data_IF_382910191162
#
_entry.id   IF_382910191162
#
_cell.length_a   1.000
_cell.length_b   1.000
_cell.length_c   1.000
_cell.angle_alpha   90.00
_cell.angle_beta   90.00
_cell.angle_gamma   90.00
#
_symmetry.space_group_name_H-M   'P 1'
#
loop_
_entity.id
_entity.type
_entity.pdbx_description
1 polymer ?
#
# COMPACT_ATOMS: atom_id res chain seq x y z
N UNK A 1 -59.45 7.02 -33.60
CA UNK A 1 -59.14 8.19 -32.73
C UNK A 1 -57.54 8.49 -32.37
N UNK A 2 -56.73 9.98 -32.80
CA UNK A 2 -55.89 10.23 -32.32
C UNK A 2 -56.10 11.18 -31.73
N UNK A 3 -55.26 10.47 -30.21
CA UNK A 3 -55.05 11.82 -28.83
C UNK A 3 -53.51 12.18 -29.15
N UNK A 4 -53.23 13.27 -29.71
CA UNK A 4 -51.76 14.17 -29.45
C UNK A 4 -51.04 14.41 -28.19
N UNK A 5 -50.38 14.23 -27.87
CA UNK A 5 -49.53 14.78 -26.38
C UNK A 5 -49.17 15.77 -26.57
N UNK A 6 -49.47 16.33 -25.72
CA UNK A 6 -48.87 17.88 -25.69
C UNK A 6 -47.43 17.72 -24.73
N UNK A 7 -46.22 18.12 -25.65
CA UNK A 7 -45.10 18.27 -24.61
C UNK A 7 -45.19 19.45 -24.00
N UNK A 8 -44.74 19.45 -22.40
CA UNK A 8 -44.91 20.43 -21.74
C UNK A 8 -43.47 20.73 -21.44
N UNK A 9 -42.44 21.88 -21.71
CA UNK A 9 -41.30 22.33 -21.56
C UNK A 9 -41.21 22.43 -20.04
N UNK A 10 -40.15 22.19 -19.33
CA UNK A 10 -39.88 22.68 -17.97
C UNK A 10 -38.53 23.76 -17.87
N UNK A 11 -38.70 24.65 -16.89
CA UNK A 11 -37.62 25.08 -17.20
C UNK A 11 -36.30 25.45 -16.45
N UNK A 12 -34.83 25.44 -17.16
CA UNK A 12 -34.15 25.44 -16.30
C UNK A 12 -33.95 26.45 -14.88
N UNK A 13 -33.57 25.53 -13.78
CA UNK A 13 -33.16 26.04 -12.30
C UNK A 13 -31.66 26.30 -12.56
N UNK A 14 -30.69 27.50 -12.77
CA UNK A 14 -29.67 27.46 -12.81
C UNK A 14 -28.97 27.35 -10.60
N UNK A 15 -28.49 27.20 -10.68
CA UNK A 15 -28.17 26.81 -8.84
C UNK A 15 -26.81 27.04 -9.14
N UNK A 16 -25.96 28.23 -8.83
CA UNK A 16 -24.77 28.72 -8.28
C UNK A 16 -24.18 27.97 -7.24
N UNK A 17 -23.33 27.17 -6.94
CA UNK A 17 -22.54 26.88 -5.60
C UNK A 17 -21.21 27.40 -5.61
N UNK A 18 -21.37 28.45 -5.15
CA UNK A 18 -19.57 29.40 -4.93
C UNK A 18 -19.14 28.33 -3.46
N UNK A 19 -17.92 27.59 -4.13
CA UNK A 19 -17.38 27.27 -3.13
C UNK A 19 -15.83 27.56 -3.30
N UNK A 20 -15.43 28.72 -2.87
CA UNK A 20 -13.87 29.43 -2.91
C UNK A 20 -12.89 28.69 -1.55
N UNK A 21 -12.02 27.90 -2.44
CA UNK A 21 -11.06 27.22 -2.02
C UNK A 21 -10.33 28.19 -2.45
N UNK A 22 -9.09 29.08 -1.85
CA UNK A 22 -8.58 29.90 -2.26
C UNK A 22 -7.12 28.77 -1.94
N UNK A 23 -6.16 28.50 -2.85
CA UNK A 23 -5.40 28.17 -3.89
C UNK A 23 -4.47 29.71 -3.77
N UNK A 24 -3.40 29.76 -3.18
CA UNK A 24 -2.65 31.08 -3.56
C UNK A 24 -1.78 30.84 -4.27
N UNK A 25 -2.15 31.06 -5.90
CA UNK A 25 -0.96 30.39 -6.88
C UNK A 25 -0.18 31.82 -6.99
N UNK A 26 0.60 32.22 -6.82
CA UNK A 26 1.52 32.66 -7.02
C UNK A 26 2.19 32.80 -8.25
N UNK A 27 1.32 34.07 -9.41
CA UNK A 27 2.15 34.02 -10.59
C UNK A 27 3.08 35.45 -10.94
N UNK A 28 4.05 34.79 -11.69
CA UNK A 28 4.93 36.06 -12.69
C UNK A 28 4.36 36.92 -13.27
N UNK A 29 4.04 38.26 -13.26
CA UNK A 29 4.10 38.96 -14.38
C UNK A 29 3.71 38.42 -15.79
N UNK A 30 4.35 37.70 -15.95
CA UNK A 30 4.03 36.47 -17.84
C UNK A 30 3.22 35.40 -17.60
N UNK A 31 2.77 35.48 -16.31
CA UNK A 31 1.38 34.27 -16.03
C UNK A 31 1.79 32.64 -16.13
N UNK A 32 3.22 32.24 -16.09
CA UNK A 32 3.61 31.09 -16.43
C UNK A 32 3.90 30.57 -14.64
N UNK A 33 3.85 29.51 -14.37
CA UNK A 33 4.41 28.97 -12.68
C UNK A 33 5.75 28.74 -12.94
N UNK A 34 6.14 29.19 -11.63
CA UNK A 34 7.71 28.90 -11.29
C UNK A 34 8.37 27.59 -11.19
N UNK A 35 8.86 27.12 -11.87
CA UNK A 35 9.09 25.67 -11.92
C UNK A 35 10.51 25.41 -11.22
N UNK A 36 11.19 26.04 -10.40
CA UNK A 36 12.68 26.27 -9.57
C UNK A 36 12.72 26.81 -8.50
N UNK A 37 13.42 26.67 -7.67
CA UNK A 37 13.63 27.64 -6.05
C UNK A 37 14.53 28.86 -6.31
N UNK A 38 14.99 28.63 -7.67
CA UNK A 38 16.63 29.53 -7.83
C UNK A 38 15.65 31.33 -8.41
N UNK A 39 14.05 30.81 -9.40
CA UNK A 39 13.45 31.67 -9.92
C UNK A 39 12.34 32.70 -8.86
N UNK A 40 11.95 31.31 -7.49
CA UNK A 40 11.26 32.13 -6.34
C UNK A 40 12.33 32.68 -5.40
N UNK A 41 13.44 32.59 -5.68
CA UNK A 41 14.41 33.17 -4.85
C UNK A 41 14.80 34.74 -5.42
N UNK A 42 14.72 34.85 -6.68
CA UNK A 42 14.60 36.10 -7.52
C UNK A 42 13.40 37.03 -6.93
N UNK A 43 12.25 36.12 -6.95
CA UNK A 43 10.93 36.91 -6.34
C UNK A 43 10.65 38.01 -5.45
N UNK A 44 11.60 37.33 -4.50
CA UNK A 44 11.45 37.74 -2.84
C UNK A 44 12.75 38.72 -2.74
N UNK A 45 14.18 38.64 -3.50
CA UNK A 45 14.75 39.45 -3.14
C UNK A 45 15.12 41.08 -4.09
N UNK A 46 13.62 41.64 -3.88
CA UNK A 46 14.14 43.22 -4.74
C UNK A 46 15.24 44.19 -4.31
N UNK A 47 15.44 43.68 -2.73
CA UNK A 47 16.09 44.59 -1.76
C UNK A 47 17.52 44.09 -1.67
N UNK A 48 18.61 44.49 -2.09
CA UNK A 48 19.63 43.68 -1.31
C UNK A 48 20.40 43.65 0.32
N UNK A 49 19.46 44.16 1.10
CA UNK A 49 19.09 43.88 2.47
C UNK A 49 18.72 42.97 2.76
N UNK A 50 17.90 42.50 2.57
CA UNK A 50 16.91 41.73 2.55
C UNK A 50 17.63 39.98 2.44
N UNK A 51 18.78 39.76 1.24
CA UNK A 51 19.62 38.96 0.82
C UNK A 51 20.92 38.93 1.48
N UNK A 52 20.99 40.22 2.05
CA UNK A 52 21.88 39.74 3.04
C UNK A 52 21.72 39.27 4.35
N UNK A 53 20.66 39.42 4.78
CA UNK A 53 19.95 39.30 6.13
C UNK A 53 19.35 37.52 5.73
N UNK A 54 19.19 37.02 4.85
CA UNK A 54 18.67 35.99 4.38
C UNK A 54 20.01 35.29 4.37
N UNK A 55 20.95 35.42 3.48
CA UNK A 55 22.52 34.84 3.55
C UNK A 55 23.32 34.72 4.62
N UNK A 56 23.05 35.70 5.99
CA UNK A 56 23.29 35.64 7.11
C UNK A 56 23.07 34.37 7.87
N UNK A 57 22.25 34.15 7.98
CA UNK A 57 21.31 33.10 8.67
C UNK A 57 22.13 32.03 8.06
N UNK A 58 22.37 31.75 6.69
CA UNK A 58 22.86 30.34 6.80
C UNK A 58 24.83 30.39 6.76
N UNK A 59 25.26 31.87 6.65
CA UNK A 59 26.60 31.30 6.12
C UNK A 59 27.55 31.26 7.42
N UNK A 60 27.17 31.62 8.81
CA UNK A 60 27.90 31.75 9.80
C UNK A 60 27.66 30.83 10.65
N UNK A 61 27.55 29.83 10.94
CA UNK A 61 26.89 28.96 11.32
C UNK A 61 28.97 28.25 12.19
N UNK A 62 28.85 29.01 13.46
CA UNK A 62 30.40 28.50 14.07
C UNK A 62 29.38 27.65 14.90
N UNK A 63 30.22 26.78 14.88
CA UNK A 63 29.91 25.56 16.02
C UNK A 63 30.57 25.55 17.20
N UNK A 64 30.68 26.99 17.46
CA UNK A 64 30.87 27.28 19.12
C UNK A 64 30.02 28.36 19.39
N UNK A 65 28.72 28.60 19.05
CA UNK A 65 27.94 29.67 19.13
C UNK A 65 26.94 28.99 20.30
N UNK A 66 27.43 30.06 21.41
CA UNK A 66 26.45 29.72 22.50
C UNK A 66 24.73 30.15 22.40
N UNK A 67 24.39 30.64 21.68
CA UNK A 67 23.09 30.88 20.96
C UNK A 67 22.64 29.31 19.95
N UNK A 68 23.26 29.02 19.79
CA UNK A 68 22.81 27.39 18.95
C UNK A 68 22.28 26.80 20.26
N UNK A 69 21.38 26.67 19.65
CA UNK A 69 20.75 24.82 20.55
C UNK A 69 21.30 24.05 20.16
N UNK A 70 22.29 23.64 21.00
CA UNK A 70 22.65 22.11 21.37
C UNK A 70 22.51 20.86 21.54
N UNK A 71 21.41 20.49 20.47
CA UNK A 71 20.76 18.78 20.77
C UNK A 71 22.06 17.69 20.80
N UNK A 72 21.26 17.29 22.30
CA UNK A 72 22.25 16.40 21.98
C UNK A 72 21.67 14.98 21.08
N UNK A 73 22.77 14.13 20.63
CA UNK A 73 22.87 13.06 19.90
C UNK A 73 21.76 12.58 20.23
N UNK A 74 20.69 12.06 19.68
CA UNK A 74 19.60 11.19 20.17
C UNK A 74 20.76 9.34 20.01
N UNK A 75 20.45 9.28 21.31
CA UNK A 75 21.34 8.15 21.90
C UNK A 75 19.93 7.06 21.76
N UNK A 76 20.65 5.64 21.41
CA UNK A 76 19.73 4.59 21.32
C UNK A 76 19.47 4.12 22.93
N UNK A 77 19.73 4.75 23.37
CA UNK A 77 19.23 4.31 24.87
C UNK A 77 18.90 5.18 25.95
N UNK A 78 18.53 6.37 25.07
CA UNK A 78 17.76 6.99 26.76
C UNK A 78 16.83 7.18 25.43
N UNK A 79 16.59 6.57 24.21
CA UNK A 79 14.52 6.78 23.78
C UNK A 79 13.45 5.51 24.50
N UNK A 80 14.34 4.71 25.12
CA UNK A 80 13.64 3.37 25.39
C UNK A 80 13.24 3.77 26.56
N UNK A 81 13.30 4.34 27.82
CA UNK A 81 12.82 5.16 29.18
C UNK A 81 11.48 5.74 29.10
N UNK A 82 11.00 6.09 28.09
CA UNK A 82 9.92 7.02 28.09
C UNK A 82 8.83 6.44 26.99
N UNK A 83 9.38 5.55 26.23
CA UNK A 83 8.59 4.69 25.20
C UNK A 83 7.40 4.25 25.50
N UNK A 84 6.03 4.44 25.49
CA UNK A 84 5.00 3.64 26.35
C UNK A 84 4.99 2.43 24.90
N UNK A 85 5.00 1.32 25.50
CA UNK A 85 4.82 0.34 24.63
C UNK A 85 3.71 0.21 23.31
N UNK A 86 4.28 0.15 21.95
CA UNK A 86 3.22 0.28 21.19
C UNK A 86 2.41 -1.04 20.79
N UNK A 87 1.23 -0.97 20.44
CA UNK A 87 0.05 -2.29 20.66
C UNK A 87 -0.54 -2.00 19.31
N UNK A 88 -0.64 -3.23 18.82
CA UNK A 88 -1.23 -3.37 17.50
C UNK A 88 -2.40 -4.52 17.36
N UNK A 89 -3.61 -4.45 16.66
CA UNK A 89 -4.45 -5.70 16.77
C UNK A 89 -4.69 -5.79 15.76
N UNK A 90 -4.66 -7.73 15.04
CA UNK A 90 -5.14 -7.38 13.94
C UNK A 90 -6.38 -8.09 14.20
N UNK A 91 -7.54 -8.38 13.36
CA UNK A 91 -8.96 -8.78 13.64
C UNK A 91 -8.49 -10.10 12.69
N UNK A 92 -9.35 -11.29 13.18
CA UNK A 92 -9.16 -12.35 12.34
C UNK A 92 -10.33 -12.93 12.54
N UNK A 93 -11.09 -13.43 11.08
CA UNK A 93 -12.53 -13.45 10.67
C UNK A 93 -13.12 -14.94 11.50
N UNK A 94 -14.10 -15.32 11.52
CA UNK A 94 -14.43 -16.82 12.29
C UNK A 94 -13.97 -17.77 11.83
N UNK A 95 -13.86 -18.14 10.48
CA UNK A 95 -13.72 -19.12 9.54
C UNK A 95 -11.82 -19.26 9.42
N UNK A 96 -11.17 -18.26 10.27
CA UNK A 96 -10.03 -18.14 10.03
C UNK A 96 -9.09 -18.70 11.73
N UNK A 97 -9.90 -18.35 12.47
CA UNK A 97 -9.91 -18.92 13.91
C UNK A 97 -8.91 -20.71 14.00
N UNK A 98 -9.80 -21.42 13.42
CA UNK A 98 -9.59 -22.85 13.55
C UNK A 98 -8.10 -22.81 13.53
N UNK A 99 -7.92 -22.82 11.48
CA UNK A 99 -6.57 -22.79 11.17
C UNK A 99 -5.68 -21.56 12.27
N UNK A 100 -5.65 -20.96 12.43
CA UNK A 100 -4.93 -19.91 13.76
C UNK A 100 -4.51 -20.50 14.73
N UNK A 101 -5.20 -21.34 15.57
CA UNK A 101 -5.45 -22.16 16.63
C UNK A 101 -4.16 -23.56 16.07
N UNK A 102 -4.40 -24.20 15.22
CA UNK A 102 -3.31 -25.11 14.94
C UNK A 102 -2.68 -25.02 14.67
N UNK A 103 -2.13 -23.72 13.85
CA UNK A 103 -0.77 -23.39 13.08
C UNK A 103 -0.16 -22.24 14.07
N UNK A 104 -0.79 -22.28 15.19
CA UNK A 104 0.22 -20.70 16.47
C UNK A 104 1.12 -20.69 16.86
N UNK A 105 1.74 -22.34 16.96
CA UNK A 105 3.40 -22.08 17.36
C UNK A 105 4.11 -22.19 16.19
N UNK A 106 3.55 -22.15 14.92
CA UNK A 106 4.26 -21.68 13.65
C UNK A 106 4.51 -19.98 13.89
N UNK A 107 3.31 -19.39 13.57
CA UNK A 107 3.27 -17.85 13.64
C UNK A 107 4.00 -17.57 15.19
N UNK A 108 3.65 -17.67 16.11
CA UNK A 108 3.94 -17.48 17.00
C UNK A 108 5.81 -17.52 17.59
N UNK A 109 6.90 -18.46 16.88
CA UNK A 109 7.81 -18.71 16.94
C UNK A 109 8.85 -17.81 16.15
N UNK A 110 8.23 -17.37 14.97
CA UNK A 110 9.05 -16.10 14.12
C UNK A 110 8.90 -14.54 14.77
N UNK A 111 7.43 -15.06 15.08
CA UNK A 111 7.39 -13.14 15.70
C UNK A 111 8.15 -13.20 17.20
N UNK A 112 7.95 -14.05 17.97
CA UNK A 112 9.15 -13.57 19.30
C UNK A 112 10.30 -14.16 19.17
N UNK A 113 11.04 -14.92 18.47
CA UNK A 113 12.56 -15.01 18.12
C UNK A 113 13.01 -13.93 17.13
N UNK A 114 12.54 -13.53 16.07
CA UNK A 114 13.32 -12.78 15.26
C UNK A 114 13.05 -11.31 15.27
N UNK A 115 11.64 -11.03 16.14
CA UNK A 115 10.83 -9.70 15.63
C UNK A 115 11.06 -9.48 17.56
N UNK A 116 10.85 -9.93 18.34
CA UNK A 116 11.11 -9.54 19.79
C UNK A 116 10.02 -9.07 20.08
N UNK A 117 9.01 -9.48 19.45
CA UNK A 117 7.60 -8.91 20.02
C UNK A 117 6.60 -9.80 20.85
N UNK A 118 5.90 -9.44 21.95
CA UNK A 118 5.18 -10.23 22.32
C UNK A 118 3.68 -10.14 21.34
N UNK A 119 2.89 -11.62 21.49
CA UNK A 119 2.24 -12.24 20.72
C UNK A 119 0.79 -12.63 21.42
N UNK A 120 -0.16 -12.35 21.43
CA UNK A 120 -1.29 -13.08 22.52
C UNK A 120 -2.35 -12.67 21.26
N UNK A 121 -3.52 -14.28 21.66
CA UNK A 121 -4.64 -14.50 20.55
C UNK A 121 -5.98 -13.90 22.24
N UNK A 122 -7.03 -13.41 21.41
CA UNK A 122 -7.87 -12.84 22.20
C UNK A 122 -8.68 -13.60 21.54
N UNK A 123 -9.42 -14.79 22.14
CA UNK A 123 -10.96 -15.52 21.94
C UNK A 123 -11.53 -14.79 21.85
N UNK A 124 -12.21 -14.04 22.90
CA UNK A 124 -13.56 -13.42 23.10
C UNK A 124 -13.95 -12.17 21.78
N UNK A 125 -12.65 -11.36 21.58
CA UNK A 125 -12.42 -10.37 20.47
C UNK A 125 -12.20 -10.97 19.07
N UNK A 126 -11.77 -12.04 18.85
CA UNK A 126 -11.36 -12.97 17.71
C UNK A 126 -10.21 -11.71 17.17
N UNK A 127 -9.42 -11.55 18.03
CA UNK A 127 -7.80 -10.51 17.34
C UNK A 127 -6.75 -11.23 17.87
N UNK A 128 -5.59 -11.33 17.49
CA UNK A 128 -4.87 -11.06 17.80
C UNK A 128 -4.05 -10.02 18.42
N UNK A 129 -3.35 -9.82 19.01
CA UNK A 129 -2.72 -8.37 19.88
C UNK A 129 -0.94 -8.85 19.91
N UNK A 130 -0.72 -7.77 19.49
CA UNK A 130 0.80 -7.66 19.26
C UNK A 130 1.37 -6.71 20.00
N UNK A 131 2.80 -6.32 20.84
CA UNK A 131 3.19 -5.53 21.99
C UNK A 131 4.35 -5.68 21.73
N UNK A 132 5.35 -3.91 21.63
CA UNK A 132 6.41 -4.67 21.91
C UNK A 132 7.17 -4.14 22.84
N UNK A 133 8.57 -5.33 22.84
CA UNK A 133 9.05 -5.31 23.82
C UNK A 133 10.08 -4.63 24.41
N UNK A 134 10.89 -4.25 25.13
CA UNK A 134 11.87 -3.57 25.75
C UNK A 134 13.19 -3.58 24.94
N UNK A 135 12.93 -5.22 24.20
CA UNK A 135 14.41 -6.10 23.37
C UNK A 135 13.94 -5.46 21.93
N UNK A 136 12.77 -5.23 21.25
CA UNK A 136 12.36 -4.80 20.02
C UNK A 136 13.24 -3.22 19.84
N UNK A 137 14.26 -4.23 18.49
CA UNK A 137 15.45 -3.24 18.29
C UNK A 137 14.70 -2.28 16.93
N UNK A 138 13.74 -2.53 16.02
CA UNK A 138 13.30 -2.45 15.38
C UNK A 138 11.79 -1.65 15.59
N UNK A 139 12.09 -0.33 14.68
CA UNK A 139 10.18 0.17 14.82
C UNK A 139 9.19 -0.45 14.02
N UNK A 140 9.76 -0.50 12.85
CA UNK A 140 8.82 -1.51 11.96
C UNK A 140 8.85 -2.37 11.64
N UNK A 141 9.53 -3.27 13.31
CA UNK A 141 9.22 -5.04 13.27
C UNK A 141 7.47 -4.74 14.06
N UNK A 142 7.10 -4.24 14.12
CA UNK A 142 5.39 -4.45 15.12
C UNK A 142 4.91 -3.95 13.62
N UNK A 143 4.82 -3.83 12.75
CA UNK A 143 4.33 -3.45 11.26
C UNK A 143 4.23 -4.77 10.77
N UNK A 144 5.66 -4.95 10.42
CA UNK A 144 5.75 -6.43 9.53
C UNK A 144 5.41 -7.38 10.48
N UNK A 145 5.30 -7.39 11.92
CA UNK A 145 4.60 -8.47 12.18
C UNK A 145 2.77 -8.63 12.32
N UNK A 146 2.67 -7.23 12.55
CA UNK A 146 1.14 -7.06 12.08
C UNK A 146 0.69 -7.79 10.23
N UNK A 147 1.65 -7.31 9.59
CA UNK A 147 1.53 -7.63 8.09
C UNK A 147 1.53 -9.08 7.65
N UNK A 148 2.46 -9.73 8.23
CA UNK A 148 2.52 -11.01 8.70
C UNK A 148 1.60 -12.15 9.13
N UNK A 149 0.57 -11.40 10.12
CA UNK A 149 -0.57 -12.45 10.62
C UNK A 149 -1.24 -12.20 9.99
N UNK A 150 -1.33 -10.85 8.96
CA UNK A 150 -3.06 -10.42 8.51
C UNK A 150 -2.58 -11.38 7.12
N UNK A 151 -1.78 -11.32 6.61
CA UNK A 151 -1.26 -12.21 5.37
C UNK A 151 -1.39 -13.67 5.67
N UNK A 152 -1.30 -14.73 7.21
CA UNK A 152 -2.26 -16.11 7.12
C UNK A 152 -2.89 -15.43 7.01
N UNK A 153 -4.02 -14.72 7.84
CA UNK A 153 -5.48 -14.65 8.04
C UNK A 153 -5.73 -14.32 6.50
N UNK A 154 -5.57 -13.86 5.84
CA UNK A 154 -6.35 -13.49 4.16
C UNK A 154 -5.38 -14.75 3.70
N UNK A 155 -5.10 -15.91 3.86
CA UNK A 155 -5.44 -17.01 3.40
C UNK A 155 -3.53 -17.47 2.89
N UNK A 156 -2.74 -16.91 2.98
CA UNK A 156 -1.57 -17.45 2.33
C UNK A 156 -0.44 -18.33 3.60
N UNK A 157 0.20 -19.19 2.85
CA UNK A 157 1.00 -19.55 3.48
C UNK A 157 1.93 -19.38 4.97
N UNK A 158 2.04 -20.19 5.56
CA UNK A 158 2.86 -19.59 6.47
C UNK A 158 4.64 -19.28 6.05
N UNK A 159 4.79 -20.51 5.06
CA UNK A 159 5.84 -20.12 4.31
C UNK A 159 6.46 -19.10 3.50
N UNK A 160 4.86 -18.75 3.01
CA UNK A 160 4.85 -17.23 2.10
C UNK A 160 5.09 -16.20 3.14
N UNK A 161 4.63 -16.09 4.21
CA UNK A 161 3.89 -15.02 4.73
C UNK A 161 5.57 -14.79 5.69
N UNK A 162 6.28 -15.70 6.22
CA UNK A 162 7.19 -15.17 6.57
C UNK A 162 8.46 -14.78 5.97
N UNK A 163 8.33 -14.37 5.02
CA UNK A 163 9.04 -13.81 3.85
C UNK A 163 8.91 -12.25 3.72
N UNK A 164 7.55 -11.62 4.64
CA UNK A 164 7.20 -10.16 4.93
C UNK A 164 8.07 -10.11 6.45
N UNK A 165 8.43 -10.75 7.29
CA UNK A 165 9.29 -10.48 8.42
C UNK A 165 10.79 -10.22 7.95
N UNK A 166 11.10 -10.62 6.57
CA UNK A 166 12.53 -10.53 6.57
C UNK A 166 12.87 -9.73 5.24
N UNK A 167 11.86 -9.12 4.73
CA UNK A 167 12.07 -8.43 3.21
C UNK A 167 11.12 -7.37 3.51
N UNK A 168 11.68 -6.35 3.53
CA UNK A 168 10.99 -4.99 4.06
C UNK A 168 10.30 -4.76 2.66
N UNK A 169 10.64 -4.91 1.08
CA UNK A 169 10.02 -4.78 -0.38
C UNK A 169 8.98 -5.57 -0.70
N UNK A 170 8.00 -6.29 0.49
CA UNK A 170 7.15 -6.90 0.26
C UNK A 170 5.94 -6.74 0.11
N UNK A 171 5.01 -6.29 -0.94
CA UNK A 171 3.79 -5.84 -0.41
C UNK A 171 2.46 -6.60 -0.39
N UNK A 172 1.09 -6.56 0.17
CA UNK A 172 -0.23 -7.28 -0.14
C UNK A 172 -1.12 -6.55 -0.79
N UNK A 173 -1.12 -6.70 -1.88
CA UNK A 173 -2.58 -6.01 -2.70
C UNK A 173 -3.50 -7.24 -2.38
N UNK A 174 -4.43 -6.12 -2.22
CA UNK A 174 -6.10 -7.13 -2.38
C UNK A 174 -6.77 -6.34 -3.42
N UNK A 175 -7.72 -6.99 -4.05
CA UNK A 175 -8.90 -6.31 -4.85
C UNK A 175 -9.86 -7.58 -5.05
N UNK A 176 -11.21 -6.50 -5.27
CA UNK A 176 -12.43 -7.62 -5.61
C UNK A 176 -12.27 -7.83 -7.84
N UNK A 177 -13.32 -8.92 -7.62
CA UNK A 177 -13.04 -9.31 -9.02
C UNK A 177 -14.11 -8.38 -9.88
N UNK A 178 -15.16 -7.48 -8.94
CA UNK A 178 -15.68 -6.37 -9.27
C UNK A 178 -15.46 -5.23 -9.40
N UNK A 179 -14.30 -5.03 -8.88
CA UNK A 179 -13.14 -2.89 -8.94
C UNK A 179 -12.63 -3.32 -10.37
N UNK A 180 -12.51 -4.47 -11.37
CA UNK A 180 -12.06 -4.94 -12.45
C UNK A 180 -13.27 -5.18 -13.56
N UNK A 181 -14.10 -5.08 -13.09
CA UNK A 181 -15.47 -5.25 -14.14
C UNK A 181 -16.99 -5.16 -13.12
N UNK A 182 -17.24 -4.23 -13.30
CA UNK A 182 -18.88 -3.75 -11.89
C UNK A 182 -19.58 -5.00 -12.57
N UNK A 183 -19.98 -4.69 -13.99
CA UNK A 183 -21.21 -6.34 -14.47
C UNK A 183 -21.02 -7.44 -14.21
N UNK A 184 -19.65 -8.04 -13.69
CA UNK A 184 -19.70 -9.42 -13.39
C UNK A 184 -20.72 -9.54 -12.32
N UNK A 185 -21.62 -10.26 -12.61
CA UNK A 185 -22.37 -11.17 -11.26
C UNK A 185 -22.71 -12.26 -11.58
N UNK A 186 -22.92 -13.09 -10.63
CA UNK A 186 -23.68 -14.11 -10.51
C UNK A 186 -22.71 -15.56 -11.59
N UNK A 187 -22.68 -15.85 -12.06
CA UNK A 187 -22.53 -17.06 -12.85
C UNK A 187 -21.10 -16.45 -13.84
N UNK A 188 -21.22 -15.10 -14.54
CA UNK A 188 -20.05 -14.78 -15.21
C UNK A 188 -19.05 -14.31 -14.42
N UNK A 189 -18.85 -13.99 -12.99
CA UNK A 189 -18.39 -14.15 -11.70
C UNK A 189 -17.71 -15.63 -11.64
N UNK A 190 -18.53 -15.88 -11.20
CA UNK A 190 -17.88 -17.66 -11.09
C UNK A 190 -16.92 -18.29 -12.44
N UNK A 191 -17.77 -17.59 -13.46
CA UNK A 191 -16.82 -18.22 -14.50
C UNK A 191 -15.46 -17.30 -15.20
N UNK A 192 -15.66 -16.06 -14.12
CA UNK A 192 -14.43 -14.89 -14.40
C UNK A 192 -13.33 -15.86 -13.53
N UNK A 193 -14.03 -16.37 -12.44
CA UNK A 193 -12.82 -17.50 -11.37
C UNK A 193 -12.17 -18.13 -11.24
N UNK A 194 -12.92 -19.17 -12.53
CA UNK A 194 -12.64 -20.17 -13.18
C UNK A 194 -11.49 -19.88 -14.28
N UNK A 195 -11.63 -19.18 -14.80
CA UNK A 195 -10.38 -18.60 -15.67
C UNK A 195 -9.26 -18.27 -14.83
N UNK A 196 -9.64 -17.34 -14.12
CA UNK A 196 -8.43 -17.36 -13.06
C UNK A 196 -7.67 -18.25 -12.39
N UNK A 197 -7.85 -18.94 -12.13
CA UNK A 197 -7.75 -20.61 -11.62
C UNK A 197 -7.26 -21.39 -12.95
N UNK A 198 -8.20 -21.73 -13.34
CA UNK A 198 -7.56 -22.76 -14.17
C UNK A 198 -7.57 -24.07 -13.85
N UNK A 199 -7.47 -24.68 -14.78
CA UNK A 199 -7.89 -26.31 -15.06
C UNK A 199 -6.25 -26.72 -13.90
N UNK A 200 -7.38 -27.41 -12.50
CA UNK A 200 -6.25 -27.75 -11.24
C UNK A 200 -5.16 -26.34 -11.06
N UNK A 201 -5.92 -25.34 -10.94
CA UNK A 201 -5.00 -23.68 -10.76
C UNK A 201 -3.82 -23.75 -11.80
N UNK A 202 -3.92 -24.10 -12.87
CA UNK A 202 -2.18 -23.87 -13.28
C UNK A 202 -2.39 -22.51 -14.16
N UNK A 203 -3.38 -22.01 -14.88
CA UNK A 203 -3.35 -20.87 -14.78
C UNK A 203 -3.01 -19.56 -13.32
N UNK A 204 -3.28 -19.93 -12.76
CA UNK A 204 -2.54 -19.28 -11.19
C UNK A 204 -1.52 -19.55 -11.04
N UNK A 205 -1.05 -20.63 -10.83
CA UNK A 205 0.34 -21.03 -10.82
C UNK A 205 1.58 -20.53 -12.03
N UNK A 206 1.02 -20.32 -13.37
CA UNK A 206 1.96 -19.83 -14.28
C UNK A 206 1.87 -18.71 -13.92
N UNK A 207 0.97 -17.69 -13.57
CA UNK A 207 1.45 -16.02 -13.51
C UNK A 207 2.18 -16.09 -11.99
N UNK A 208 1.51 -17.04 -10.75
CA UNK A 208 2.72 -17.12 -9.79
C UNK A 208 4.36 -16.70 -10.47
N UNK A 209 4.71 -17.97 -10.86
CA UNK A 209 5.95 -18.67 -11.23
C UNK A 209 6.30 -17.73 -12.45
N UNK A 210 5.94 -16.85 -13.09
CA UNK A 210 6.60 -15.78 -14.03
C UNK A 210 6.25 -14.61 -13.24
N UNK A 211 5.80 -14.19 -12.68
CA UNK A 211 5.79 -12.75 -11.93
C UNK A 211 6.78 -13.09 -10.38
N UNK A 212 6.56 -14.06 -9.88
CA UNK A 212 7.60 -14.18 -8.24
C UNK A 212 6.97 -13.61 -7.28
N UNK A 213 5.62 -14.15 -7.70
CA UNK A 213 4.62 -13.61 -6.52
C UNK A 213 3.61 -14.84 -5.92
N UNK A 214 3.16 -14.61 -5.12
CA UNK A 214 1.66 -15.38 -4.47
C UNK A 214 0.80 -14.96 -4.75
N UNK A 215 -0.45 -15.84 -5.30
CA UNK A 215 -1.66 -15.30 -5.16
C UNK A 215 -2.81 -16.17 -4.38
N UNK A 216 -3.47 -15.52 -3.98
CA UNK A 216 -4.81 -16.29 -2.82
C UNK A 216 -6.14 -15.56 -3.64
N UNK A 217 -6.74 -16.61 -4.35
CA UNK A 217 -8.42 -16.37 -5.23
C UNK A 217 -9.15 -16.96 -3.98
N UNK A 218 -9.64 -15.99 -3.26
CA UNK A 218 -11.00 -16.76 -2.27
C UNK A 218 -12.35 -15.66 -2.54
N UNK A 219 -12.94 -16.88 -3.30
CA UNK A 219 -14.07 -16.56 -4.21
C UNK A 219 -14.18 -14.93 -5.26
N UNK A 220 -14.60 -13.91 -4.43
CA UNK A 220 -14.75 -12.77 -4.99
C UNK A 220 -13.19 -11.85 -4.67
N UNK A 221 -12.69 -12.39 -3.64
CA UNK A 221 -11.04 -11.35 -3.14
C UNK A 221 -9.69 -12.07 -4.33
N UNK A 222 -9.33 -11.14 -4.13
CA UNK A 222 -7.72 -11.62 -5.06
C UNK A 222 -7.15 -11.34 -4.54
N UNK A 223 -6.08 -11.89 -3.84
CA UNK A 223 -4.49 -11.42 -2.82
C UNK A 223 -3.39 -11.64 -3.64
N UNK A 224 -2.42 -10.74 -3.44
CA UNK A 224 -1.45 -10.80 -4.45
C UNK A 224 -0.50 -10.35 -3.38
N UNK A 225 0.90 -11.64 -2.91
CA UNK A 225 2.19 -10.82 -2.21
C UNK A 225 3.17 -11.15 -3.15
N UNK A 226 3.97 -9.92 -2.73
CA UNK A 226 5.23 -10.16 -3.80
C UNK A 226 5.85 -8.44 -3.61
N UNK A 227 6.96 -8.25 -4.38
CA UNK A 227 7.47 -6.78 -4.80
C UNK A 227 6.71 -5.76 -5.45
N UNK A 228 6.47 -4.65 -5.38
CA UNK A 228 5.56 -3.25 -5.72
C UNK A 228 5.33 -3.63 -7.24
N UNK A 229 6.65 -3.60 -8.31
CA UNK A 229 7.02 -4.11 -9.45
C UNK A 229 6.16 -5.50 -10.35
N UNK A 230 6.11 -6.49 -9.58
CA UNK A 230 5.81 -7.50 -9.75
C UNK A 230 4.38 -7.74 -9.47
N UNK A 231 4.08 -7.34 -8.19
CA UNK A 231 2.64 -7.35 -8.37
C UNK A 231 1.61 -6.79 -9.23
N UNK A 232 2.21 -5.39 -9.92
CA UNK A 232 1.29 -4.43 -10.87
C UNK A 232 1.84 -5.66 -11.93
N UNK A 233 2.80 -6.52 -12.54
CA UNK A 233 2.45 -7.22 -13.14
C UNK A 233 1.65 -8.21 -13.87
N UNK A 234 1.36 -9.00 -12.39
CA UNK A 234 0.53 -10.27 -11.77
C UNK A 234 -0.90 -9.09 -11.89
N UNK A 235 -1.07 -8.03 -11.28
CA UNK A 235 -2.32 -7.23 -11.34
C UNK A 235 -2.95 -7.75 -12.63
N UNK A 236 -2.21 -6.73 -13.75
CA UNK A 236 -2.40 -6.08 -15.01
C UNK A 236 -3.10 -8.13 -16.09
N UNK A 237 -2.28 -8.98 -15.59
CA UNK A 237 -2.76 -9.86 -16.05
C UNK A 237 -3.77 -10.92 -15.23
N UNK A 238 -4.23 -10.44 -14.32
CA UNK A 238 -4.89 -11.09 -13.38
C UNK A 238 -6.60 -10.36 -14.38
N UNK A 239 -6.63 -9.17 -14.44
CA UNK A 239 -7.54 -7.95 -14.53
C UNK A 239 -7.60 -8.88 -16.23
N UNK A 240 -6.84 -8.67 -17.42
CA UNK A 240 -6.68 -9.17 -18.23
C UNK A 240 -7.43 -10.56 -18.80
N UNK A 241 -7.11 -11.50 -17.69
CA UNK A 241 -7.89 -12.59 -17.46
C UNK A 241 -9.58 -12.43 -17.17
N UNK A 242 -9.88 -11.87 -16.62
CA UNK A 242 -11.45 -11.60 -15.75
C UNK A 242 -12.38 -10.76 -17.24
N UNK A 243 -11.33 -9.84 -17.57
CA UNK A 243 -11.71 -8.95 -18.86
C UNK A 243 -12.26 -9.93 -19.72
N UNK A 244 -11.96 -11.17 -19.87
CA UNK A 244 -11.85 -12.35 -21.05
C UNK A 244 -10.92 -12.71 -22.11
N UNK A 245 -9.74 -12.12 -22.08
CA UNK A 245 -8.54 -12.46 -22.79
C UNK A 245 -7.82 -13.95 -22.49
N UNK A 246 -7.41 -14.49 -23.69
CA UNK A 246 -7.24 -16.05 -23.74
C UNK A 246 -6.12 -15.87 -23.22
N UNK A 247 -5.83 -17.01 -21.97
CA UNK A 247 -4.54 -17.09 -21.57
C UNK A 247 -3.76 -17.28 -22.24
N UNK A 248 -3.43 -17.81 -23.34
CA UNK A 248 -2.30 -18.13 -24.32
C UNK A 248 -1.68 -16.37 -24.67
N UNK A 249 -2.66 -15.68 -25.15
CA UNK A 249 -2.45 -14.27 -25.12
C UNK A 249 -1.36 -13.25 -23.62
N UNK A 250 -2.29 -14.04 -22.82
CA UNK A 250 -1.56 -13.26 -21.59
C UNK A 250 -0.22 -13.76 -21.36
N UNK A 251 0.15 -15.62 -21.19
CA UNK A 251 1.23 -15.31 -20.95
C UNK A 251 2.43 -15.01 -21.88
N UNK A 252 1.95 -15.11 -23.13
CA UNK A 252 3.07 -14.49 -23.90
C UNK A 252 3.12 -13.06 -23.84
N UNK A 253 2.52 -12.28 -23.22
CA UNK A 253 2.67 -10.74 -22.84
C UNK A 253 3.56 -10.81 -21.25
N UNK A 254 3.17 -11.33 -20.38
CA UNK A 254 4.02 -12.08 -19.26
C UNK A 254 5.63 -12.73 -19.58
N UNK A 255 5.89 -13.45 -20.71
CA UNK A 255 6.83 -13.96 -20.60
C UNK A 255 7.69 -12.38 -21.37
N UNK A 256 7.23 -11.74 -22.31
CA UNK A 256 7.98 -10.68 -23.11
C UNK A 256 8.42 -9.78 -21.37
N UNK A 257 6.98 -9.34 -20.74
CA UNK A 257 7.72 -8.20 -19.47
C UNK A 257 8.64 -8.43 -18.30
N UNK A 258 8.53 -10.23 -18.18
CA UNK A 258 9.40 -10.68 -16.88
C UNK A 258 11.12 -10.86 -17.82
N UNK A 259 10.71 -11.13 -19.31
CA UNK A 259 12.54 -11.18 -19.90
C UNK A 259 12.83 -9.20 -19.47
N UNK A 260 12.03 -8.48 -20.06
CA UNK A 260 12.45 -7.28 -20.03
C UNK A 260 13.00 -6.80 -18.67
N UNK A 261 12.23 -7.50 -17.59
CA UNK A 261 12.07 -6.77 -16.20
C UNK A 261 13.71 -7.62 -15.51
N UNK A 262 14.01 -8.75 -16.06
CA UNK A 262 15.32 -9.85 -15.90
C UNK A 262 16.42 -9.04 -16.30
N UNK A 263 16.47 -8.08 -17.92
CA UNK A 263 17.55 -7.32 -18.12
C UNK A 263 17.97 -6.49 -17.78
N UNK A 264 16.88 -5.84 -17.26
CA UNK A 264 17.23 -4.61 -16.17
C UNK A 264 18.53 -4.80 -14.95
N UNK A 265 18.37 -6.08 -14.43
CA UNK A 265 19.37 -6.83 -13.13
C UNK A 265 20.46 -7.32 -13.93
#
# INVERSE_FOLDING_TARGET
QRRRXSTKKMPKSEKKTKDDDDDVVVENKTGNPVSSKEEAMRIIGEKEEDKNAVMSLFSDVNPNDPLRPIFAPLGKQNEKKGEKAMYRKVNVPSHRLSPLKEHWMALYTPVTKQMKIDMRMNLKLKKVELKTTDQTEDESALQKSADFIQAFVLGFEIQDAVALLRLDDLYLECFEVKDVKQTLRGEHMSRGIGRLAGKSGKTKYTIENATRTRIVIADQHIRILGSFQNIKVARNALCALIMGSPPGKVYSRLRTVTARLAERF
#
